data_IF_216167731633
#
_entry.id   IF_216167731633
#
_cell.length_a   1.000
_cell.length_b   1.000
_cell.length_c   1.000
_cell.angle_alpha   90.00
_cell.angle_beta   90.00
_cell.angle_gamma   90.00
#
_symmetry.space_group_name_H-M   'P 1'
#
loop_
_entity.id
_entity.type
_entity.pdbx_description
1 polymer ?
#
# COMPACT_ATOMS: atom_id res chain seq x y z
N UNK A 1 -19.54 -20.30 -7.26
CA UNK A 1 -18.98 -18.88 -7.07
C UNK A 1 -20.08 -18.16 -7.08
N UNK A 2 -21.04 -17.36 -6.27
CA UNK A 2 -22.10 -16.46 -5.84
C UNK A 2 -21.69 -15.46 -6.60
N UNK A 3 -21.27 -14.65 -7.10
CA UNK A 3 -20.72 -14.00 -7.90
C UNK A 3 -19.52 -13.95 -8.92
N UNK A 4 -19.67 -14.27 -10.06
CA UNK A 4 -18.99 -14.42 -11.04
C UNK A 4 -18.37 -13.05 -11.27
N UNK A 5 -19.13 -11.68 -11.15
CA UNK A 5 -18.72 -10.68 -12.08
C UNK A 5 -17.87 -10.03 -10.81
N UNK A 6 -17.99 -10.64 -9.77
CA UNK A 6 -17.04 -9.66 -8.40
C UNK A 6 -15.18 -9.52 -9.03
N UNK A 7 -14.82 -8.42 -8.76
CA UNK A 7 -13.46 -8.00 -9.13
C UNK A 7 -12.87 -8.79 -7.64
N UNK A 8 -13.10 -9.03 -6.74
CA UNK A 8 -12.63 -9.09 -5.58
C UNK A 8 -11.87 -8.55 -4.44
N UNK A 9 -11.82 -8.79 -3.64
CA UNK A 9 -10.66 -8.01 -2.80
C UNK A 9 -9.88 -8.63 -1.28
N UNK A 10 -8.97 -8.22 -1.13
CA UNK A 10 -8.13 -8.58 0.20
C UNK A 10 -9.10 -9.23 1.15
N UNK A 11 -10.40 -8.24 1.72
CA UNK A 11 -11.31 -8.22 2.85
C UNK A 11 -12.22 -9.66 2.28
N UNK A 12 -12.51 -9.77 1.19
CA UNK A 12 -13.01 -11.62 0.95
C UNK A 12 -12.52 -12.71 1.05
N UNK A 13 -11.25 -12.64 0.27
CA UNK A 13 -9.70 -13.29 0.60
C UNK A 13 -9.70 -13.90 1.99
N UNK A 14 -9.23 -12.67 2.94
CA UNK A 14 -9.51 -13.04 4.20
C UNK A 14 -10.42 -13.82 4.99
N UNK A 15 -11.47 -13.62 4.61
CA UNK A 15 -13.03 -14.52 5.46
C UNK A 15 -12.91 -15.54 4.78
N UNK A 16 -12.71 -15.97 3.33
CA UNK A 16 -12.83 -17.15 2.86
C UNK A 16 -11.24 -17.91 3.59
N UNK A 17 -10.13 -17.61 4.11
CA UNK A 17 -9.21 -18.05 4.27
C UNK A 17 -9.57 -18.83 6.29
N UNK A 18 -10.13 -17.21 6.63
CA UNK A 18 -10.19 -17.10 8.17
C UNK A 18 -11.64 -18.43 8.25
N UNK A 19 -12.44 -18.66 7.67
CA UNK A 19 -13.82 -19.89 7.60
C UNK A 19 -13.14 -21.15 7.21
N UNK A 20 -12.35 -21.54 6.55
CA UNK A 20 -11.57 -22.85 6.15
C UNK A 20 -10.64 -22.89 7.34
N UNK A 21 -9.84 -22.27 8.03
CA UNK A 21 -8.99 -22.22 8.71
C UNK A 21 -9.97 -22.46 10.19
N UNK A 22 -11.39 -22.34 10.09
CA UNK A 22 -12.19 -22.16 12.10
C UNK A 22 -12.05 -24.06 11.56
N UNK A 23 -13.21 -24.29 10.39
CA UNK A 23 -13.34 -25.14 9.69
C UNK A 23 -12.91 -26.91 9.88
N UNK A 24 -11.05 -26.40 9.83
CA UNK A 24 -10.19 -27.66 9.85
C UNK A 24 -9.01 -27.58 10.74
N UNK A 25 -9.34 -27.98 11.43
CA UNK A 25 -8.08 -28.12 12.83
C UNK A 25 -6.35 -28.17 12.37
N UNK A 26 -6.58 -28.72 11.00
CA UNK A 26 -5.45 -29.04 10.62
C UNK A 26 -4.65 -28.16 9.14
N UNK A 27 -5.44 -26.66 9.19
CA UNK A 27 -5.22 -25.86 8.46
C UNK A 27 -4.83 -24.60 9.04
N UNK A 28 -3.62 -23.91 8.63
CA UNK A 28 -3.13 -23.21 9.64
C UNK A 28 -3.28 -21.71 8.58
N UNK A 29 -4.18 -20.73 8.90
CA UNK A 29 -4.15 -18.93 8.06
C UNK A 29 -2.96 -18.29 8.21
N UNK A 30 -2.09 -18.17 7.53
CA UNK A 30 -1.03 -16.83 7.80
C UNK A 30 -1.58 -15.79 7.43
N UNK A 31 -2.25 -14.89 8.08
CA UNK A 31 -2.58 -13.79 8.37
C UNK A 31 -1.21 -12.84 6.84
N UNK A 32 -1.63 -11.76 6.33
CA UNK A 32 -0.97 -11.02 5.48
C UNK A 32 -1.18 -9.33 5.95
N UNK A 33 -0.84 -8.50 6.00
CA UNK A 33 -0.35 -7.22 5.59
C UNK A 33 -0.88 -6.00 6.97
N UNK A 34 -1.88 -6.30 7.61
CA UNK A 34 -2.28 -5.26 8.55
C UNK A 34 -2.11 -5.49 10.07
N UNK A 35 -1.47 -6.22 10.95
CA UNK A 35 -1.32 -6.96 11.55
C UNK A 35 0.18 -6.60 12.36
N UNK A 36 0.73 -5.94 13.80
CA UNK A 36 1.63 -5.69 13.96
C UNK A 36 2.82 -6.13 13.73
N UNK A 37 2.52 -7.96 14.25
CA UNK A 37 3.69 -9.25 13.40
C UNK A 37 3.92 -8.58 12.58
N UNK A 38 3.25 -8.90 11.23
CA UNK A 38 3.51 -8.86 10.32
C UNK A 38 4.32 -7.50 10.00
N UNK A 39 3.84 -6.46 10.17
CA UNK A 39 4.52 -5.10 9.89
C UNK A 39 5.66 -5.47 10.74
N UNK A 40 6.13 -5.75 12.08
CA UNK A 40 7.65 -5.93 12.67
C UNK A 40 8.70 -6.84 11.59
N UNK A 41 7.65 -8.22 11.53
CA UNK A 41 8.67 -9.53 10.68
C UNK A 41 9.32 -8.39 9.12
N UNK A 42 8.61 -7.46 8.81
CA UNK A 42 8.74 -6.54 7.59
C UNK A 42 9.83 -5.88 7.85
N UNK A 43 9.97 -5.39 8.69
CA UNK A 43 11.36 -4.53 9.05
C UNK A 43 12.63 -4.62 8.75
N UNK A 44 13.02 -6.21 8.59
CA UNK A 44 13.72 -6.56 7.88
C UNK A 44 14.69 -5.47 6.74
N UNK A 45 13.24 -5.39 5.67
CA UNK A 45 13.94 -5.00 4.60
C UNK A 45 14.64 -3.13 5.06
N UNK A 46 13.68 -2.90 5.80
CA UNK A 46 14.50 -1.19 6.32
C UNK A 46 15.90 -0.91 7.60
N UNK A 47 15.42 -2.79 8.03
CA UNK A 47 16.80 -3.00 8.56
C UNK A 47 18.11 -3.06 7.78
N UNK A 48 17.98 -3.84 7.03
CA UNK A 48 19.32 -3.80 6.22
C UNK A 48 19.32 -2.95 5.16
N UNK A 49 18.18 -1.96 4.25
CA UNK A 49 18.50 -0.93 3.76
C UNK A 49 19.31 0.54 4.80
N UNK A 50 19.34 0.35 5.96
CA UNK A 50 19.69 1.33 7.23
C UNK A 50 21.27 0.95 6.80
N UNK A 51 21.38 -0.73 6.47
CA UNK A 51 23.13 -1.02 6.87
C UNK A 51 23.67 -0.52 5.30
N UNK A 52 22.92 -0.89 4.51
CA UNK A 52 23.36 -0.19 2.88
C UNK A 52 23.78 1.06 2.67
N UNK A 53 22.84 1.92 3.21
CA UNK A 53 22.74 3.78 3.67
C UNK A 53 24.61 3.97 4.29
N UNK A 54 24.43 3.55 5.53
CA UNK A 54 25.80 3.20 6.19
C UNK A 54 26.98 3.00 5.51
N UNK A 55 26.97 1.87 4.51
CA UNK A 55 28.10 1.44 3.42
C UNK A 55 28.23 2.55 2.28
N UNK A 56 27.21 3.50 2.01
CA UNK A 56 27.53 4.02 1.01
C UNK A 56 28.16 5.20 1.54
N UNK A 57 28.03 5.98 3.06
CA UNK A 57 27.96 6.90 3.50
C UNK A 57 27.19 8.13 3.17
N UNK A 58 25.67 7.56 3.50
CA UNK A 58 24.58 7.75 2.91
C UNK A 58 23.33 8.15 3.59
N UNK A 59 22.25 9.09 3.50
CA UNK A 59 20.67 8.55 4.47
C UNK A 59 19.75 9.19 3.76
N UNK A 60 18.66 8.64 3.38
CA UNK A 60 17.70 9.31 2.59
C UNK A 60 17.34 10.46 3.65
N UNK A 61 16.95 11.63 2.19
CA UNK A 61 15.73 12.43 3.04
C UNK A 61 14.44 11.85 3.01
N UNK A 62 13.98 10.61 1.94
CA UNK A 62 12.85 10.60 1.66
C UNK A 62 12.83 9.16 1.43
N UNK A 63 11.61 8.33 2.32
CA UNK A 63 11.41 6.89 2.02
C UNK A 63 9.71 6.72 1.32
N UNK A 64 9.79 6.11 0.37
CA UNK A 64 8.72 5.99 -0.43
C UNK A 64 8.10 4.53 -0.79
N UNK A 65 6.94 3.77 -0.26
CA UNK A 65 6.37 2.70 -0.55
C UNK A 65 5.11 2.54 -0.98
N UNK A 66 5.06 1.84 -1.98
CA UNK A 66 3.30 1.37 -1.87
C UNK A 66 2.42 0.88 -0.62
N UNK A 67 1.39 1.25 -0.42
CA UNK A 67 0.74 0.47 0.95
C UNK A 67 0.09 0.06 0.61
N UNK A 68 -1.20 -1.16 0.66
CA UNK A 68 -2.17 -1.52 0.62
C UNK A 68 -2.51 -1.74 2.03
N UNK A 69 -2.58 -2.64 2.73
CA UNK A 69 -2.73 -2.92 4.23
C UNK A 69 -1.43 -2.26 4.81
N UNK A 70 -0.75 -2.10 4.27
CA UNK A 70 0.38 -1.56 5.39
C UNK A 70 1.95 -2.07 5.78
N UNK A 71 1.87 -3.45 5.37
CA UNK A 71 3.42 -4.07 5.70
C UNK A 71 4.30 -3.34 5.06
N UNK A 72 4.22 -3.39 3.96
CA UNK A 72 5.04 -3.21 2.59
C UNK A 72 5.98 -2.09 3.35
N UNK A 73 4.75 -1.05 3.25
CA UNK A 73 5.59 0.61 3.62
C UNK A 73 6.06 0.54 5.11
N UNK A 74 5.33 0.02 6.05
CA UNK A 74 6.25 0.02 7.63
C UNK A 74 7.45 -0.76 7.35
N UNK A 75 7.66 -2.00 6.43
CA UNK A 75 8.99 -2.65 6.30
C UNK A 75 10.32 -2.20 6.00
N UNK A 76 9.78 -1.11 5.27
CA UNK A 76 10.93 -0.31 4.93
C UNK A 76 11.18 1.29 5.74
N UNK A 77 9.63 1.45 5.57
CA UNK A 77 9.82 2.90 6.65
C UNK A 77 10.17 2.79 8.27
N UNK A 78 9.74 2.00 9.00
CA UNK A 78 9.76 1.81 10.32
C UNK A 78 11.10 2.26 11.10
N UNK A 79 11.82 1.27 10.31
CA UNK A 79 13.35 1.60 11.01
C UNK A 79 13.71 2.91 11.08
N UNK A 80 13.67 3.60 9.78
CA UNK A 80 14.07 5.27 9.18
C UNK A 80 13.14 6.17 10.22
N UNK A 81 11.89 5.44 10.88
CA UNK A 81 10.88 6.09 11.54
C UNK A 81 11.89 5.93 12.97
N UNK A 82 12.18 4.98 13.54
CA UNK A 82 12.91 4.59 15.03
C UNK A 82 13.82 5.64 14.90
N UNK A 83 14.98 6.05 13.73
CA UNK A 83 15.75 6.73 14.24
C UNK A 83 15.39 8.22 14.31
N UNK A 84 14.39 8.82 13.14
CA UNK A 84 13.43 10.16 13.06
C UNK A 84 12.80 10.26 14.64
N UNK A 85 12.51 9.50 15.80
CA UNK A 85 11.41 9.21 16.79
C UNK A 85 12.52 9.80 18.04
N UNK A 86 14.07 8.95 17.75
CA UNK A 86 14.88 9.33 18.43
C UNK A 86 15.53 10.59 18.75
N UNK A 87 15.46 11.28 17.58
CA UNK A 87 16.22 12.79 17.22
C UNK A 87 17.82 12.39 16.23
N UNK A 88 17.73 11.24 15.78
CA UNK A 88 19.42 10.73 15.59
C UNK A 88 19.22 11.39 14.16
N UNK A 89 18.41 11.35 13.21
CA UNK A 89 18.20 11.58 11.31
C UNK A 89 16.69 11.70 11.34
N UNK A 90 16.33 13.03 10.39
CA UNK A 90 15.37 13.11 10.01
C UNK A 90 15.16 12.83 8.18
N UNK A 91 13.93 12.41 8.31
CA UNK A 91 13.57 12.00 6.82
C UNK A 91 11.90 11.78 7.02
N UNK A 92 12.05 11.98 5.53
CA UNK A 92 10.37 12.18 5.13
C UNK A 92 9.39 10.91 4.76
N UNK A 93 8.56 10.44 5.45
CA UNK A 93 8.63 8.79 4.74
C UNK A 93 6.55 9.31 4.49
N UNK A 94 6.42 8.69 2.87
CA UNK A 94 5.52 8.78 1.90
C UNK A 94 4.92 7.32 1.61
N UNK A 95 3.45 7.13 2.37
CA UNK A 95 3.37 6.23 1.79
C UNK A 95 2.34 6.27 0.18
N UNK A 96 2.54 5.16 -0.46
CA UNK A 96 1.34 5.65 -2.15
C UNK A 96 0.96 4.44 -1.87
N UNK A 97 -0.79 5.12 -2.21
CA UNK A 97 -1.75 3.78 -2.64
C UNK A 97 -2.58 4.54 -3.88
N UNK A 98 -3.40 3.09 -4.22
CA UNK A 98 -3.86 3.43 -5.37
C UNK A 98 -5.15 4.59 -5.26
N UNK A 99 -5.65 5.42 -6.25
CA UNK A 99 -6.71 5.95 -6.27
C UNK A 99 -8.03 5.36 -6.39
N UNK A 100 -8.15 4.35 -7.01
CA UNK A 100 -9.38 3.11 -6.61
C UNK A 100 -9.47 2.68 -5.19
N UNK A 101 -8.50 2.64 -4.20
CA UNK A 101 -8.86 2.20 -3.26
C UNK A 101 -7.83 3.22 -2.15
N UNK A 102 -7.93 4.50 -1.90
CA UNK A 102 -7.75 5.79 -1.34
C UNK A 102 -7.91 5.60 0.44
N UNK A 103 -7.88 4.27 0.85
CA UNK A 103 -7.74 4.15 2.83
C UNK A 103 -6.84 5.45 3.26
N UNK A 104 -5.82 5.43 3.28
CA UNK A 104 -4.88 6.63 3.91
C UNK A 104 -5.62 8.19 3.46
N UNK A 105 -5.96 8.42 2.36
CA UNK A 105 -5.76 9.63 1.77
C UNK A 105 -7.21 10.30 1.96
N UNK A 106 -8.37 9.36 1.53
CA UNK A 106 -10.05 9.54 1.96
C UNK A 106 -10.88 8.35 2.99
N UNK A 107 -10.56 7.63 3.94
CA UNK A 107 -10.86 7.37 4.79
C UNK A 107 -10.95 7.64 5.85
N UNK A 108 -12.10 7.48 6.74
CA UNK A 108 -12.36 8.25 7.91
C UNK A 108 -11.08 7.56 8.79
N UNK A 109 -10.87 7.67 9.93
CA UNK A 109 -10.05 6.80 11.33
C UNK A 109 -11.39 6.65 11.95
N UNK A 110 -12.01 5.34 11.76
CA UNK A 110 -13.02 4.69 12.39
C UNK A 110 -12.56 3.09 12.75
N UNK A 111 -13.50 2.46 13.83
CA UNK A 111 -13.08 1.25 13.83
C UNK A 111 -13.79 0.42 12.57
N UNK A 112 -13.39 -0.42 12.36
CA UNK A 112 -14.11 -1.22 11.31
C UNK A 112 -13.06 -3.37 11.68
N UNK A 113 -13.79 -3.65 10.83
CA UNK A 113 -13.13 -5.61 10.44
C UNK A 113 -12.33 -5.37 9.45
N UNK A 114 -11.26 -5.74 9.60
CA UNK A 114 -10.15 -6.42 8.86
C UNK A 114 -10.58 -7.49 7.70
N UNK A 115 -12.10 -7.93 7.56
CA UNK A 115 -12.31 -8.07 6.62
C UNK A 115 -13.78 -8.45 6.42
N UNK A 116 -14.79 -8.93 5.25
CA UNK A 116 -15.64 -8.26 4.68
C UNK A 116 -16.70 -9.53 4.97
N UNK A 117 -16.45 -10.07 6.12
CA UNK A 117 -17.52 -11.25 6.81
C UNK A 117 -17.44 -11.02 7.82
N UNK A 118 -17.01 -9.91 8.86
CA UNK A 118 -16.42 -9.65 10.02
C UNK A 118 -15.78 -10.83 10.70
N UNK A 119 -15.15 -11.65 10.22
CA UNK A 119 -14.38 -13.09 11.11
C UNK A 119 -13.40 -12.59 11.83
N UNK A 120 -12.58 -11.26 11.36
CA UNK A 120 -11.39 -10.70 12.12
C UNK A 120 -11.88 -9.74 13.17
N UNK A 121 -10.87 -9.45 14.34
CA UNK A 121 -11.20 -8.47 15.43
C UNK A 121 -11.63 -6.97 14.52
N UNK A 122 -12.40 -6.31 15.39
CA UNK A 122 -12.34 -5.11 15.28
C UNK A 122 -11.81 -4.38 15.20
N UNK A 123 -11.03 -3.57 14.80
CA UNK A 123 -9.82 -2.35 14.71
C UNK A 123 -9.75 -1.16 14.12
N UNK A 124 -9.28 -0.34 14.96
CA UNK A 124 -9.07 1.00 14.46
C UNK A 124 -7.95 1.60 13.43
N UNK A 125 -8.82 2.31 12.17
CA UNK A 125 -8.05 1.75 11.44
C UNK A 125 -8.60 3.56 10.91
N UNK A 126 -7.75 3.95 9.36
CA UNK A 126 -8.32 4.55 7.83
C UNK A 126 -9.06 3.28 7.16
N UNK A 127 -10.63 3.45 6.60
CA UNK A 127 -10.95 2.51 6.33
C UNK A 127 -11.60 2.98 5.24
N UNK A 128 -12.17 2.29 4.23
CA UNK A 128 -13.21 2.69 2.98
C UNK A 128 -14.79 2.17 3.11
N UNK A 129 -14.56 1.00 4.34
CA UNK A 129 -15.80 0.23 4.73
C UNK A 129 -15.30 -1.41 4.64
N UNK A 130 -15.23 -2.30 5.78
CA UNK A 130 -15.22 -3.51 5.06
C UNK A 130 -16.02 -4.27 4.23
N UNK A 131 -16.97 -3.83 3.64
CA UNK A 131 -17.60 -4.39 2.54
C UNK A 131 -17.72 -4.02 1.27
N UNK A 132 -16.63 -2.63 1.05
CA UNK A 132 -16.27 -1.78 0.02
C UNK A 132 -15.34 -3.06 -0.75
N UNK A 133 -15.96 -3.69 -2.55
CA UNK A 133 -15.22 -4.08 -3.21
C UNK A 133 -14.19 -3.05 -4.19
N UNK A 134 -13.10 -2.82 -4.16
CA UNK A 134 -12.31 -1.94 -4.92
C UNK A 134 -12.26 -2.30 -6.98
N UNK A 135 -12.37 -1.26 -7.33
CA UNK A 135 -12.16 -2.01 -8.94
C UNK A 135 -10.59 -2.93 -9.07
N UNK A 136 -11.29 -3.08 -10.40
CA UNK A 136 -10.55 -4.61 -10.61
C UNK A 136 -9.26 -3.43 -11.37
N UNK A 137 -8.23 -2.84 -10.67
CA UNK A 137 -6.94 -2.48 -10.65
C UNK A 137 -5.80 -3.64 -10.87
N UNK A 138 -4.73 -3.60 -11.91
CA UNK A 138 -3.84 -4.45 -11.86
C UNK A 138 -2.56 -3.81 -10.56
N UNK A 139 -2.61 -3.71 -9.30
CA UNK A 139 -2.27 -3.53 -8.37
C UNK A 139 -3.35 -4.92 -7.49
N UNK A 140 -3.30 -5.94 -7.18
CA UNK A 140 -3.51 -6.75 -6.56
C UNK A 140 -3.56 -6.74 -4.78
N UNK A 141 -2.20 -6.72 -4.53
CA UNK A 141 -1.74 -6.36 -3.28
C UNK A 141 -2.22 -5.25 -2.49
N UNK A 142 -2.52 -4.04 -3.47
CA UNK A 142 -2.67 -2.79 -2.81
C UNK A 142 -4.45 -2.63 -2.57
N UNK A 143 -5.45 -4.15 -3.07
CA UNK A 143 -6.53 -3.51 -3.24
C UNK A 143 -7.27 -4.16 -1.70
N UNK A 144 -6.95 -2.89 -0.97
CA UNK A 144 -7.72 -3.50 0.41
C UNK A 144 -8.49 -2.05 1.05
N UNK A 145 -9.62 -2.27 2.01
CA UNK A 145 -10.57 -1.61 2.09
C UNK A 145 -10.13 -0.80 3.63
N UNK A 146 -8.61 -1.37 4.18
CA UNK A 146 -8.40 -1.20 5.58
C UNK A 146 -7.21 -0.80 5.84
N UNK A 147 -6.28 0.10 6.55
CA UNK A 147 -5.11 0.47 6.80
C UNK A 147 -3.89 -0.16 8.23
N UNK A 148 -3.20 -1.07 8.26
CA UNK A 148 -2.45 -1.12 9.99
C UNK A 148 -2.77 -0.21 10.68
N UNK A 149 -3.43 -0.50 11.73
CA UNK A 149 -3.66 0.51 12.93
C UNK A 149 -2.29 1.56 13.18
N UNK A 150 -1.27 0.86 12.93
CA UNK A 150 -0.05 2.06 13.22
C UNK A 150 0.20 2.89 12.13
N UNK A 151 0.24 2.05 10.87
CA UNK A 151 0.23 3.28 9.76
C UNK A 151 -1.01 4.08 9.99
N UNK A 152 -1.91 4.25 9.68
CA UNK A 152 -2.73 4.68 10.26
C UNK A 152 -2.40 6.13 11.10
N UNK A 153 -2.17 5.14 12.93
CA UNK A 153 -1.61 6.45 13.72
C UNK A 153 -1.02 7.13 13.41
N UNK A 154 -0.06 6.38 12.45
CA UNK A 154 1.20 7.30 12.05
C UNK A 154 0.93 8.63 11.40
N UNK A 155 -0.01 8.19 10.32
CA UNK A 155 -0.44 9.22 9.53
C UNK A 155 -1.39 10.52 10.37
N UNK A 156 -2.19 10.11 11.27
CA UNK A 156 -3.29 10.90 12.02
C UNK A 156 -1.85 11.78 12.73
N UNK A 157 -0.67 11.28 13.81
CA UNK A 157 0.32 12.33 14.52
C UNK A 157 1.15 12.73 13.37
N UNK A 158 0.91 13.11 12.22
CA UNK A 158 1.84 13.70 11.25
C UNK A 158 3.14 13.24 11.02
N UNK A 159 3.41 11.58 11.52
CA UNK A 159 4.45 11.59 11.27
C UNK A 159 4.77 10.45 9.94
N UNK A 160 3.70 10.43 8.91
CA UNK A 160 4.02 9.87 8.29
C UNK A 160 2.73 11.04 6.99
N UNK A 161 3.22 10.44 5.50
CA UNK A 161 2.69 11.29 4.50
C UNK A 161 2.05 10.19 3.76
N UNK A 162 1.53 10.50 3.13
CA UNK A 162 0.50 9.56 2.09
C UNK A 162 -0.10 10.12 0.94
N UNK A 163 -0.15 9.83 -0.30
CA UNK A 163 -0.43 10.50 -1.75
C UNK A 163 -1.00 9.04 -2.73
N UNK A 164 -2.37 9.10 -3.12
CA UNK A 164 -3.01 8.46 -4.23
C UNK A 164 -2.36 8.45 -5.58
N UNK A 165 -2.31 7.23 -6.49
CA UNK A 165 -1.80 8.03 -7.74
C UNK A 165 -3.07 6.69 -8.89
N UNK A 166 -2.88 7.15 -9.78
CA UNK A 166 -3.62 6.67 -10.68
C UNK A 166 -3.04 5.07 -11.25
N UNK A 167 -3.39 4.65 -11.87
CA UNK A 167 -2.83 3.03 -12.54
C UNK A 167 -2.38 3.64 -13.84
N UNK A 168 -2.93 4.51 -14.55
CA UNK A 168 -2.07 4.72 -15.85
C UNK A 168 -1.47 5.47 -16.09
N UNK A 169 -1.06 6.29 -14.68
CA UNK A 169 0.06 7.12 -14.18
C UNK A 169 1.32 6.28 -13.70
N UNK A 170 0.86 5.72 -13.19
CA UNK A 170 2.01 4.47 -12.49
C UNK A 170 2.59 3.45 -13.14
N UNK A 171 1.56 2.90 -14.57
CA UNK A 171 1.99 1.94 -15.30
C UNK A 171 2.94 2.94 -16.32
N UNK A 172 2.82 4.01 -16.53
CA UNK A 172 3.65 4.86 -17.74
C UNK A 172 4.64 4.71 -16.70
N UNK A 173 4.82 5.18 -15.49
CA UNK A 173 6.48 5.14 -14.61
C UNK A 173 7.01 4.19 -14.55
N UNK A 174 6.08 2.98 -14.39
CA UNK A 174 6.77 1.87 -14.59
C UNK A 174 7.91 1.48 -16.14
N UNK A 175 7.19 1.66 -16.90
CA UNK A 175 7.80 1.55 -18.43
C UNK A 175 8.47 2.52 -18.38
N UNK A 176 8.57 4.01 -17.94
CA UNK A 176 10.17 3.89 -17.96
C UNK A 176 10.98 4.07 -17.24
N UNK A 177 10.57 3.35 -15.86
CA UNK A 177 11.76 2.65 -14.97
C UNK A 177 12.19 1.40 -15.83
N UNK A 178 11.38 0.99 -16.41
CA UNK A 178 12.09 -0.62 -17.41
C UNK A 178 12.51 -0.26 -18.31
N UNK A 179 13.20 0.74 -18.56
CA UNK A 179 13.70 1.73 -19.72
C UNK A 179 14.65 2.20 -19.62
N UNK A 180 14.87 2.35 -18.39
CA UNK A 180 16.45 3.77 -17.76
C UNK A 180 17.02 2.60 -16.88
N UNK A 181 16.23 1.07 -16.30
CA UNK A 181 17.00 0.91 -15.33
C UNK A 181 16.98 -1.02 -15.73
N UNK A 182 16.25 -1.43 -16.99
CA UNK A 182 16.53 -2.80 -17.51
C UNK A 182 15.58 -3.33 -16.02
N UNK A 183 14.56 -3.18 -15.52
CA UNK A 183 14.17 -3.75 -14.78
C UNK A 183 12.73 -3.45 -15.10
N UNK A 184 11.44 -4.84 -14.96
CA UNK A 184 9.87 -4.23 -15.07
C UNK A 184 9.60 -4.63 -13.68
N UNK A 185 9.23 -3.73 -13.16
CA UNK A 185 8.52 -3.90 -11.72
C UNK A 185 7.14 -4.37 -11.88
N UNK A 186 6.81 -4.92 -10.78
CA UNK A 186 5.17 -5.29 -10.17
C UNK A 186 4.15 -3.97 -10.59
N UNK A 187 3.17 -3.97 -10.85
CA UNK A 187 1.85 -3.23 -10.48
C UNK A 187 1.98 -2.65 -9.75
N UNK A 188 2.24 -3.36 -8.40
CA UNK A 188 2.28 -2.34 -6.56
C UNK A 188 3.46 -1.50 -6.88
N UNK A 189 4.33 -2.31 -7.35
CA UNK A 189 5.99 -1.63 -7.08
C UNK A 189 5.87 -0.23 -7.89
N UNK A 190 5.06 0.11 -9.41
CA UNK A 190 4.72 1.32 -10.20
C UNK A 190 4.47 2.26 -9.28
N UNK A 191 3.54 2.19 -8.39
CA UNK A 191 3.32 2.81 -7.09
C UNK A 191 4.00 3.77 -6.65
N UNK A 192 5.56 3.10 -6.00
CA UNK A 192 6.71 3.76 -5.17
C UNK A 192 7.45 4.34 -6.81
N UNK A 193 7.80 3.50 -7.47
CA UNK A 193 8.44 4.42 -8.92
C UNK A 193 7.82 5.84 -9.20
N UNK A 194 6.46 5.58 -9.12
CA UNK A 194 5.89 7.34 -9.92
C UNK A 194 5.88 8.08 -9.29
N UNK A 195 5.72 7.91 -7.54
CA UNK A 195 5.65 8.85 -6.79
C UNK A 195 7.45 9.26 -6.56
N UNK A 196 8.67 8.59 -6.76
CA UNK A 196 10.23 8.69 -6.44
C UNK A 196 10.04 9.54 -7.44
N UNK A 197 9.60 9.09 -9.10
CA UNK A 197 10.27 10.53 -10.17
C UNK A 197 9.52 11.34 -9.80
N UNK A 198 8.34 11.74 -9.33
CA UNK A 198 7.73 12.84 -8.36
C UNK A 198 8.27 13.82 -8.11
N UNK A 199 9.14 12.96 -6.96
CA UNK A 199 9.63 13.43 -5.96
C UNK A 199 11.16 14.03 -6.26
N UNK A 200 12.11 13.40 -7.69
CA UNK A 200 12.88 13.60 -8.33
C UNK A 200 12.60 15.21 -9.18
N UNK A 201 11.31 14.85 -9.69
CA UNK A 201 10.80 16.20 -10.47
C UNK A 201 10.97 17.42 -9.52
N UNK A 202 10.44 17.28 -8.57
CA UNK A 202 10.17 19.05 -7.29
C UNK A 202 11.56 19.07 -6.91
N UNK A 203 12.71 18.11 -6.80
CA UNK A 203 14.20 18.32 -6.93
C UNK A 203 14.47 19.36 -7.51
N UNK A 204 14.64 18.47 -8.83
CA UNK A 204 14.86 19.56 -10.15
C UNK A 204 14.29 21.16 -9.95
N UNK A 205 13.35 21.28 -10.22
CA UNK A 205 12.37 22.33 -9.56
C UNK A 205 13.26 23.30 -9.10
N UNK A 206 13.17 22.91 -7.91
CA UNK A 206 13.32 23.17 -6.43
C UNK A 206 14.65 23.60 -6.27
N UNK A 207 15.72 22.72 -7.52
CA UNK A 207 17.65 23.21 -7.49
C UNK A 207 18.01 22.44 -6.45
N UNK A 208 17.24 21.60 -5.28
CA UNK A 208 17.65 20.71 -4.83
C UNK A 208 18.53 19.55 -5.26
N UNK A 209 19.09 18.73 -3.91
CA UNK A 209 19.82 17.47 -3.95
C UNK A 209 19.31 16.67 -3.08
N UNK A 210 18.37 15.53 -2.98
CA UNK A 210 18.25 14.59 -2.15
C UNK A 210 18.25 12.65 -2.36
N UNK A 211 18.67 12.52 -1.73
CA UNK A 211 18.42 10.84 -1.74
C UNK A 211 17.43 10.47 -1.86
N UNK A 212 16.69 10.06 -2.53
CA UNK A 212 14.77 9.18 -2.53
C UNK A 212 15.46 7.67 -2.52
N UNK A 213 15.06 6.93 -1.49
CA UNK A 213 14.65 5.67 -1.30
C UNK A 213 13.21 4.99 -1.18
N UNK A 214 12.93 4.59 -2.10
CA UNK A 214 11.78 3.90 -3.06
C UNK A 214 11.87 2.14 -2.44
N UNK A 215 10.77 1.51 -2.41
CA UNK A 215 10.33 -0.12 -2.39
C UNK A 215 9.94 -0.62 -3.28
N UNK A 216 11.19 -1.02 -3.95
CA UNK A 216 10.91 -1.62 -5.24
C UNK A 216 10.65 -3.11 -4.90
N UNK A 217 9.12 -3.04 -3.91
CA UNK A 217 8.67 -4.50 -3.55
C UNK A 217 7.74 -5.98 -4.75
N UNK A 218 8.55 -5.98 -6.11
CA UNK A 218 8.44 -7.01 -6.69
C UNK A 218 8.52 -6.61 -8.15
N UNK A 219 8.76 -7.83 -9.19
CA UNK A 219 8.71 -7.46 -10.14
C UNK A 219 7.65 -7.85 -11.22
N UNK A 220 7.28 -7.31 -12.45
CA UNK A 220 6.32 -7.86 -12.72
C UNK A 220 6.13 -8.86 -14.48
N UNK A 221 7.07 -9.80 -13.65
CA UNK A 221 7.39 -11.27 -14.55
C UNK A 221 6.03 -11.95 -14.85
N UNK A 222 5.10 -11.74 -14.34
CA UNK A 222 3.88 -12.03 -13.94
C UNK A 222 2.45 -11.55 -14.12
N UNK A 223 2.93 -10.02 -14.81
CA UNK A 223 2.31 -8.98 -15.05
C UNK A 223 2.18 -8.48 -16.21
N UNK A 224 2.82 -9.62 -16.87
CA UNK A 224 3.10 -9.38 -18.55
C UNK A 224 1.67 -8.89 -19.19
N UNK A 225 1.03 -9.53 -19.15
CA UNK A 225 -0.35 -8.98 -19.93
C UNK A 225 -1.20 -7.68 -19.25
N UNK A 226 -0.84 -7.13 -17.84
CA UNK A 226 -1.15 -5.58 -17.69
C UNK A 226 -0.19 -5.07 -18.36
N UNK A 227 0.56 -4.97 -18.67
CA UNK A 227 1.61 -4.02 -19.07
C UNK A 227 0.89 -4.14 -21.01
N UNK A 228 0.69 -5.36 -21.48
CA UNK A 228 0.46 -5.58 -22.70
C UNK A 228 -1.16 -4.68 -23.36
N UNK A 229 -1.98 -4.56 -21.48
CA UNK A 229 -3.40 -4.37 -21.83
C UNK A 229 -3.02 -2.63 -21.63
N UNK A 230 -2.03 -2.40 -20.78
CA UNK A 230 -1.76 -0.94 -20.45
C UNK A 230 -1.29 0.00 -22.17
N UNK A 231 -0.58 -0.91 -22.93
CA UNK A 231 0.25 -0.09 -24.72
C UNK A 231 -1.07 -0.56 -25.47
N UNK A 232 -2.13 -1.47 -24.81
CA UNK A 232 -3.17 -1.36 -26.10
C UNK A 232 -4.51 -0.42 -25.83
N UNK A 233 -4.07 0.42 -24.85
CA UNK A 233 -4.93 1.01 -24.27
C UNK A 233 -6.56 0.66 -23.73
N UNK A 234 -6.10 -0.64 -23.05
CA UNK A 234 -7.70 -1.23 -22.55
C UNK A 234 -7.64 -0.89 -21.09
N UNK A 235 -6.77 -0.18 -20.43
CA UNK A 235 -6.54 0.39 -19.22
C UNK A 235 -6.94 1.07 -18.84
N UNK A 236 -8.12 1.33 -17.70
CA UNK A 236 -8.93 2.71 -17.57
C UNK A 236 -8.55 3.10 -16.23
N UNK A 237 -8.49 4.99 -15.76
CA UNK A 237 -8.45 5.33 -14.83
C UNK A 237 -9.83 4.84 -14.03
N UNK A 238 -9.45 4.48 -13.11
CA UNK A 238 -10.32 4.89 -11.70
C UNK A 238 -10.27 5.88 -10.75
N UNK A 239 -11.21 6.64 -11.18
CA UNK A 239 -11.83 8.12 -9.86
C UNK A 239 -12.21 7.22 -8.45
N UNK A 240 -11.98 8.16 -7.46
CA UNK A 240 -12.53 8.02 -6.45
C UNK A 240 -14.24 7.24 -6.38
N UNK A 241 -14.08 5.61 -6.08
CA UNK A 241 -15.38 5.23 -6.03
C UNK A 241 -16.27 6.50 -4.69
N UNK A 242 -16.91 7.47 -5.02
CA UNK A 242 -17.55 8.01 -4.17
C UNK A 242 -18.46 7.42 -3.20
N UNK A 243 -19.68 6.65 -4.30
CA UNK A 243 -20.86 6.37 -4.22
C UNK A 243 -21.12 4.72 -3.21
N UNK A 244 -20.02 3.85 -3.33
CA UNK A 244 -19.67 2.19 -3.31
C UNK A 244 -19.00 2.88 -2.01
N UNK A 245 -17.84 3.72 -1.89
CA UNK A 245 -17.86 3.79 -0.26
C UNK A 245 -18.30 4.42 0.61
N UNK A 246 -19.47 5.45 0.15
CA UNK A 246 -20.26 5.60 1.14
C UNK A 246 -21.10 5.14 1.95
N UNK A 247 -21.70 3.92 0.75
CA UNK A 247 -22.53 2.58 1.45
C UNK A 247 -21.95 1.89 1.97
N UNK A 248 -20.40 1.89 2.04
CA UNK A 248 -19.44 0.82 2.92
C UNK A 248 -19.25 1.59 4.38
N UNK A 249 -19.10 2.63 4.17
CA UNK A 249 -19.01 3.44 5.18
C UNK A 249 -20.49 3.37 5.89
N UNK A 250 -21.50 3.69 5.68
CA UNK A 250 -22.66 3.22 6.30
C UNK A 250 -23.18 2.55 7.53
N UNK A 251 -22.18 1.56 7.11
CA UNK A 251 -22.37 -0.40 7.57
C UNK A 251 -21.10 -0.49 8.38
N UNK A 252 -20.22 0.95 9.00
CA UNK A 252 -19.18 1.05 9.97
C UNK A 252 -19.74 0.93 11.38
N UNK A 253 -18.91 -0.03 12.27
CA UNK A 253 -19.66 -0.10 13.63
C UNK A 253 -19.70 1.12 14.44
N UNK A 254 -20.69 1.50 15.36
CA UNK A 254 -21.24 2.24 16.27
C UNK A 254 -21.07 2.03 17.41
N UNK A 255 -19.52 2.35 17.95
CA UNK A 255 -19.29 2.30 19.26
C UNK A 255 -19.56 3.05 20.26
N UNK A 256 -20.80 3.23 21.06
CA UNK A 256 -21.40 3.82 21.59
C UNK A 256 -20.43 4.74 22.91
#
# INVERSE_FOLDING_TARGET
AEHPDSTGSLGIAISEAVDLAVQDPDTTYCVGSVLNHVLMHQTVIGQEALIQFEMADDYPDVVIAPTGGGSNFAGIAFPFLGRKLRGEQDVRLLAVEPSACPSLTQGPYAYDFGDTAHLTPLVKMHTLGSTFVPPGIHAGGLRYHGMAPLVSHLLRLGAIDAVALDQLETFAAGIQFARAEGIIPAPEANHGVAAAIDEALKCKEEGVSRAILFNLCGHGHFDMQAYTDYHAGKLEAFEYPEEEIAMALAGLPSLG
#
